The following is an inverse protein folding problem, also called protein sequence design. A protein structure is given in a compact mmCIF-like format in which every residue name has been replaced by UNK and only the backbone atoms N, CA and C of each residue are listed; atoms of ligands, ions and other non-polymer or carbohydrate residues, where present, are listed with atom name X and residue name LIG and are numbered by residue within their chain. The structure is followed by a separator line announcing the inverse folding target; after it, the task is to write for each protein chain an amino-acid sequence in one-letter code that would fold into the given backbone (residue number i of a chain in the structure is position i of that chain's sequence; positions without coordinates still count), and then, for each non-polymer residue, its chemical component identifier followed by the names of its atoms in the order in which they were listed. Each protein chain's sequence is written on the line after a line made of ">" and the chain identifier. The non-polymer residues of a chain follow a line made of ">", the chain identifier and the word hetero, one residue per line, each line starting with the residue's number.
data_IF_525443166747
#
_entry.id   IF_525443166747
#
_cell.length_a   1.000
_cell.length_b   1.000
_cell.length_c   1.000
_cell.angle_alpha   90.00
_cell.angle_beta   90.00
_cell.angle_gamma   90.00
#
_symmetry.space_group_name_H-M   'P 1'
#
loop_
_entity.id
_entity.type
_entity.pdbx_description
1 polymer ?
#
# COMPACT_ATOMS: atom_id res chain seq x y z
N UNK A 1 20.58 5.21 -23.97
CA UNK A 1 20.67 5.58 -22.59
C UNK A 1 19.80 4.84 -21.98
N UNK A 2 20.10 3.66 -21.00
CA UNK A 2 19.39 2.52 -20.79
C UNK A 2 19.32 3.39 -18.48
N UNK A 3 18.53 4.18 -18.54
CA UNK A 3 18.11 4.51 -17.00
C UNK A 3 17.38 3.09 -16.72
N UNK A 4 18.30 2.48 -15.99
CA UNK A 4 17.25 1.00 -15.37
C UNK A 4 16.67 2.21 -13.89
N UNK A 5 15.55 1.79 -13.81
CA UNK A 5 14.83 2.54 -12.83
C UNK A 5 15.34 2.07 -11.80
N UNK A 6 16.56 3.23 -11.19
CA UNK A 6 16.99 2.93 -9.82
C UNK A 6 15.99 2.55 -9.03
N UNK A 7 15.54 1.74 -8.60
CA UNK A 7 14.65 1.60 -7.22
C UNK A 7 14.29 2.44 -6.25
N UNK A 8 13.73 3.07 -5.73
CA UNK A 8 13.40 3.99 -4.82
C UNK A 8 13.68 3.15 -3.38
N UNK A 9 14.25 4.55 -2.68
CA UNK A 9 15.00 3.67 -0.99
C UNK A 9 14.12 2.70 -0.54
N UNK A 10 12.20 3.07 -0.69
CA UNK A 10 11.34 2.62 -0.01
C UNK A 10 11.41 0.88 -0.94
N UNK A 11 11.55 0.87 -2.21
CA UNK A 11 11.74 -0.68 -3.19
C UNK A 11 12.32 -1.34 -3.12
N UNK A 12 13.90 -0.49 -2.58
CA UNK A 12 14.94 -1.38 -2.16
C UNK A 12 14.57 -1.95 -0.58
N UNK A 13 14.52 -1.41 -0.03
CA UNK A 13 14.09 -1.71 1.35
C UNK A 13 12.85 -2.73 1.60
N UNK A 14 11.75 -2.53 0.83
CA UNK A 14 10.48 -3.37 0.40
C UNK A 14 11.07 -4.95 -0.26
N UNK A 15 12.10 -4.79 -1.18
CA UNK A 15 13.06 -5.96 -1.70
C UNK A 15 13.92 -6.93 -0.65
N UNK A 16 14.01 -6.56 0.21
CA UNK A 16 14.78 -6.93 1.29
C UNK A 16 14.53 -8.02 2.30
N UNK A 17 15.01 -8.63 2.99
CA UNK A 17 14.63 -9.52 3.89
C UNK A 17 13.32 -9.39 4.77
N UNK A 18 13.54 -8.34 5.27
CA UNK A 18 12.16 -7.33 6.51
C UNK A 18 11.33 -6.56 5.58
N UNK A 19 11.73 -7.00 3.93
CA UNK A 19 10.57 -6.43 3.45
C UNK A 19 9.02 -6.41 3.73
N UNK A 20 8.67 -7.95 4.15
CA UNK A 20 7.35 -8.05 3.98
C UNK A 20 6.78 -7.27 5.55
N UNK A 21 7.58 -7.34 6.54
CA UNK A 21 7.68 -7.16 7.78
C UNK A 21 7.48 -5.38 7.97
N UNK A 22 8.58 -4.72 7.48
CA UNK A 22 8.23 -3.56 6.47
C UNK A 22 6.71 -2.61 5.78
N UNK A 23 6.49 -3.58 4.70
CA UNK A 23 5.01 -3.51 4.02
C UNK A 23 3.82 -3.53 4.94
N UNK A 24 3.85 -5.03 5.73
CA UNK A 24 2.98 -5.05 6.70
C UNK A 24 2.74 -3.94 7.96
N UNK A 25 3.88 -3.33 8.54
CA UNK A 25 4.03 -1.82 9.14
C UNK A 25 3.17 -0.94 8.86
N UNK A 26 4.10 -0.80 7.44
CA UNK A 26 3.65 0.83 6.55
C UNK A 26 1.64 0.16 6.27
N UNK A 27 1.70 -1.01 5.75
CA UNK A 27 0.17 -0.78 5.51
C UNK A 27 -0.63 -0.90 7.02
N UNK A 28 -0.38 -1.28 8.34
CA UNK A 28 -0.94 -1.13 9.77
C UNK A 28 -1.17 0.71 9.96
N UNK A 29 -0.05 1.14 9.06
CA UNK A 29 0.02 2.86 9.38
C UNK A 29 -1.10 3.69 8.86
N UNK A 30 -1.03 3.31 7.80
CA UNK A 30 -1.76 4.00 6.66
C UNK A 30 -2.94 3.42 7.00
N UNK A 31 -3.88 2.37 7.34
CA UNK A 31 -4.66 1.81 8.05
C UNK A 31 -5.64 2.36 9.10
N UNK A 32 -4.15 2.78 10.40
CA UNK A 32 -4.54 3.59 11.31
C UNK A 32 -5.08 4.95 11.13
N UNK A 33 -3.81 5.98 9.91
CA UNK A 33 -4.38 7.35 9.95
C UNK A 33 -5.72 6.89 8.74
N UNK A 34 -6.10 6.21 7.96
CA UNK A 34 -7.67 6.57 7.41
C UNK A 34 -8.46 6.32 8.22
N UNK A 35 -8.40 5.06 9.05
CA UNK A 35 -9.39 5.18 10.50
C UNK A 35 -9.83 6.61 11.07
N UNK A 36 -8.81 7.01 11.32
CA UNK A 36 -8.70 8.44 12.03
C UNK A 36 -8.93 9.38 11.11
N UNK A 37 -8.90 9.27 10.15
CA UNK A 37 -9.49 10.50 8.90
C UNK A 37 -11.55 10.23 8.71
N UNK A 38 -11.77 9.33 8.51
CA UNK A 38 -12.65 8.39 8.56
C UNK A 38 -13.33 8.92 9.76
N UNK A 39 -13.16 9.11 11.06
CA UNK A 39 -13.57 8.88 12.48
C UNK A 39 -13.48 10.76 12.58
N UNK A 40 -12.85 11.29 12.29
CA UNK A 40 -13.07 12.70 12.00
C UNK A 40 -14.21 13.48 10.86
N UNK A 41 -14.52 12.41 10.00
CA UNK A 41 -15.38 13.32 8.91
C UNK A 41 -16.61 12.81 9.75
N UNK A 42 -17.15 11.65 10.30
CA UNK A 42 -18.10 11.31 11.16
C UNK A 42 -18.62 11.88 12.23
N UNK A 43 -17.85 13.12 12.82
CA UNK A 43 -17.67 13.77 14.10
C UNK A 43 -18.29 15.56 13.74
N UNK A 44 -18.62 16.09 12.57
CA UNK A 44 -19.45 16.71 12.19
C UNK A 44 -18.15 17.97 11.72
N UNK A 45 -17.74 17.94 10.71
CA UNK A 45 -16.35 18.88 10.49
C UNK A 45 -16.90 20.10 9.74
N UNK A 46 -16.42 21.35 10.12
CA UNK A 46 -15.90 22.76 9.54
C UNK A 46 -15.94 22.10 7.77
N UNK A 47 -16.16 22.83 6.87
CA UNK A 47 -15.92 22.43 4.96
C UNK A 47 -14.58 21.90 5.18
N UNK A 48 -13.78 22.88 5.33
CA UNK A 48 -12.11 22.96 5.39
C UNK A 48 -11.36 21.75 5.90
N UNK A 49 -12.26 21.86 7.45
CA UNK A 49 -11.79 20.70 7.42
C UNK A 49 -11.74 18.98 7.23
N UNK A 50 -13.08 19.01 6.67
CA UNK A 50 -13.63 17.92 5.76
C UNK A 50 -13.40 17.60 4.84
N UNK A 51 -13.01 18.74 3.75
CA UNK A 51 -12.09 18.04 2.90
C UNK A 51 -10.56 17.81 2.99
N UNK A 52 -9.95 18.18 4.14
CA UNK A 52 -8.34 18.22 4.38
C UNK A 52 -8.52 16.42 4.89
N UNK A 53 -9.38 16.24 5.57
CA UNK A 53 -9.91 14.70 6.62
C UNK A 53 -10.05 13.55 4.77
N UNK A 54 -10.92 14.13 4.04
CA UNK A 54 -11.19 13.58 2.27
C UNK A 54 -9.90 13.56 1.62
N UNK A 55 -9.14 14.55 1.90
CA UNK A 55 -7.77 14.50 1.31
C UNK A 55 -6.94 13.22 1.82
N UNK A 56 -6.81 13.26 2.86
CA UNK A 56 -5.65 12.47 3.74
C UNK A 56 -6.27 10.77 3.78
N UNK A 57 -7.78 10.73 3.64
CA UNK A 57 -8.47 8.89 3.05
C UNK A 57 -7.90 8.20 2.35
N UNK A 58 -8.31 9.47 1.01
CA UNK A 58 -7.59 9.06 -0.42
C UNK A 58 -6.33 9.15 -0.07
N UNK A 59 -5.79 9.90 -0.11
CA UNK A 59 -3.93 9.90 0.01
C UNK A 59 -3.42 8.61 0.75
N UNK A 60 -4.21 7.72 1.54
CA UNK A 60 -4.10 6.74 2.79
C UNK A 60 -4.61 5.62 1.80
N UNK A 61 -5.73 5.40 1.11
CA UNK A 61 -5.93 4.39 0.51
C UNK A 61 -5.12 4.44 -1.29
N UNK A 62 -4.88 5.22 -1.52
CA UNK A 62 -3.85 5.15 -2.82
C UNK A 62 -2.88 4.41 -2.54
N UNK A 63 -1.98 5.06 -1.17
CA UNK A 63 -0.96 4.57 -0.86
C UNK A 63 -0.90 3.18 -0.54
N UNK A 64 -1.76 2.42 -0.23
CA UNK A 64 -1.94 1.34 0.15
C UNK A 64 -2.26 0.07 -0.85
N UNK A 65 -2.97 0.66 -1.95
CA UNK A 65 -3.38 0.39 -3.40
C UNK A 65 -1.53 0.00 -3.95
N UNK A 66 -0.67 1.29 -3.97
CA UNK A 66 0.68 1.05 -4.64
C UNK A 66 1.42 0.05 -3.67
N UNK A 67 1.39 0.27 -2.16
CA UNK A 67 1.84 -1.42 -1.50
C UNK A 67 1.47 -2.15 -1.76
N UNK A 68 0.26 -2.44 -2.34
CA UNK A 68 -0.13 -3.82 -2.41
C UNK A 68 0.45 -3.96 -3.95
N UNK A 69 0.67 -3.12 -4.94
CA UNK A 69 0.98 -3.53 -6.58
C UNK A 69 2.72 -3.43 -6.45
N UNK A 70 3.03 -3.33 -5.32
CA UNK A 70 4.88 -3.26 -4.88
C UNK A 70 4.92 -4.69 -4.20
N UNK A 71 4.03 -5.60 -3.64
CA UNK A 71 3.75 -6.76 -3.31
C UNK A 71 4.42 -7.52 -4.54
N UNK A 72 5.61 -8.04 -4.45
CA UNK A 72 5.90 -9.56 -5.09
C UNK A 72 4.79 -10.42 -5.67
N UNK A 73 4.82 -10.82 -6.96
CA UNK A 73 3.15 -11.20 -7.55
C UNK A 73 3.90 -12.58 -6.02
N UNK A 74 2.51 -12.99 -5.16
CA UNK A 74 2.81 -14.32 -4.97
C UNK A 74 2.80 -15.02 -5.84
N UNK A 75 3.71 -15.68 -6.13
CA UNK A 75 3.39 -16.80 -7.61
C UNK A 75 2.12 -17.30 -7.44
N UNK A 76 1.30 -17.07 -8.46
CA UNK A 76 0.19 -17.86 -8.86
C UNK A 76 0.69 -19.01 -8.64
N UNK A 77 0.10 -20.81 -7.66
CA UNK A 77 0.97 -21.62 -7.46
C UNK A 77 1.06 -22.31 -8.43
N UNK A 78 2.71 -22.83 -8.30
CA UNK A 78 2.92 -24.09 -8.93
C UNK A 78 1.57 -24.85 -9.53
N UNK A 79 1.11 -24.86 -10.44
CA UNK A 79 0.19 -25.80 -11.20
C UNK A 79 0.89 -26.71 -11.33
N UNK A 80 0.08 -27.87 -10.63
CA UNK A 80 0.53 -29.05 -11.32
C UNK A 80 -0.27 -29.63 -12.09
N UNK A 81 -0.13 -28.49 -13.67
CA UNK A 81 -0.80 -29.61 -15.04
C UNK A 81 -0.84 -30.69 -15.09
N UNK A 82 -1.48 -31.42 -14.46
CA UNK A 82 -0.62 -33.22 -14.69
C UNK A 82 -0.74 -33.28 -17.14
N UNK A 83 0.24 -33.22 -17.11
CA UNK A 83 0.23 -33.72 -19.00
C UNK A 83 -0.28 -35.11 -18.88
N UNK A 84 -1.37 -35.43 -19.46
CA UNK A 84 -1.86 -36.85 -19.29
C UNK A 84 -2.66 -36.83 -20.76
N UNK A 85 -1.71 -37.18 -21.70
CA UNK A 85 -2.23 -38.24 -22.83
C UNK A 85 -1.42 -37.59 -23.82
#
# INVERSE_FOLDING_TARGET
>A
MNAATALTELEQRLAGPDGAALRATLAQRLAALEQRACRQLDSGLVPVAFQQCQAVAQAAAAARDVLAELAPAAEPGASPFPLTR
#
